data_IF_496485139637
#
_entry.id   IF_496485139637
#
_cell.length_a   1.000
_cell.length_b   1.000
_cell.length_c   1.000
_cell.angle_alpha   90.00
_cell.angle_beta   90.00
_cell.angle_gamma   90.00
#
_symmetry.space_group_name_H-M   'P 1'
#
loop_
_entity.id
_entity.type
_entity.pdbx_description
1 polymer ?
#
# COMPACT_ATOMS: atom_id res chain seq x y z
N UNK A 1 -26.35 -8.24 48.85
CA UNK A 1 -26.94 -6.90 47.92
C UNK A 1 -27.92 -7.15 46.69
N UNK A 2 -29.14 -6.18 46.96
CA UNK A 2 -30.18 -7.05 45.77
C UNK A 2 -29.67 -7.36 44.41
N UNK A 3 -29.75 -7.74 44.25
CA UNK A 3 -29.27 -8.30 42.36
C UNK A 3 -30.41 -7.56 42.19
N UNK A 4 -30.09 -6.28 41.33
CA UNK A 4 -30.80 -5.47 40.04
C UNK A 4 -30.62 -5.87 38.82
N UNK A 5 -31.98 -7.03 38.13
CA UNK A 5 -31.49 -7.14 37.01
C UNK A 5 -32.36 -6.47 36.00
N UNK A 6 -32.24 -6.40 34.78
CA UNK A 6 -32.44 -5.38 33.76
C UNK A 6 -33.51 -6.28 32.76
N UNK A 7 -34.28 -5.41 32.18
CA UNK A 7 -35.17 -6.37 31.45
C UNK A 7 -34.24 -6.45 29.74
N UNK A 8 -35.17 -7.28 29.13
CA UNK A 8 -34.41 -6.88 28.06
C UNK A 8 -34.07 -6.02 26.94
N UNK A 9 -34.96 -4.86 27.03
CA UNK A 9 -34.86 -3.60 26.57
C UNK A 9 -33.71 -2.62 27.56
N UNK A 10 -33.83 -2.56 28.92
CA UNK A 10 -32.98 -2.16 29.42
C UNK A 10 -31.35 -2.46 29.15
N UNK A 11 -30.77 -3.89 29.33
CA UNK A 11 -29.76 -4.53 28.89
C UNK A 11 -29.59 -4.24 27.98
N UNK A 12 -30.24 -4.53 26.38
CA UNK A 12 -29.89 -3.85 25.07
C UNK A 12 -29.87 -2.51 25.07
N UNK A 13 -30.00 -1.78 25.56
CA UNK A 13 -29.95 0.12 25.24
C UNK A 13 -28.38 0.04 26.29
N UNK A 14 -28.16 -0.97 27.55
CA UNK A 14 -27.10 -0.50 28.28
C UNK A 14 -25.55 -1.12 27.41
N UNK A 15 -26.01 -2.24 26.50
CA UNK A 15 -25.62 -2.62 25.56
C UNK A 15 -25.10 -2.52 24.40
N UNK A 16 -25.92 -1.16 24.01
CA UNK A 16 -26.02 -0.20 23.01
C UNK A 16 -26.18 -0.87 21.56
N UNK A 17 -27.14 -2.18 21.82
CA UNK A 17 -27.56 -2.94 20.33
C UNK A 17 -29.14 -3.08 20.51
N UNK A 18 -29.69 -3.67 19.49
CA UNK A 18 -31.48 -3.51 19.64
C UNK A 18 -31.86 -4.95 20.62
N UNK A 19 -32.94 -4.69 20.90
CA UNK A 19 -33.57 -5.71 21.57
C UNK A 19 -33.63 -7.37 21.30
N UNK A 20 -33.47 -7.69 19.52
CA UNK A 20 -33.40 -8.20 18.89
C UNK A 20 -32.36 -9.47 18.78
N UNK A 21 -31.01 -8.37 19.08
CA UNK A 21 -29.43 -9.02 18.69
C UNK A 21 -29.64 -9.78 20.57
N UNK A 22 -29.97 -9.44 21.51
CA UNK A 22 -30.38 -9.98 22.88
C UNK A 22 -31.20 -11.17 22.85
N UNK A 23 -32.64 -10.89 22.26
CA UNK A 23 -33.25 -12.06 21.84
C UNK A 23 -32.71 -13.38 20.89
N UNK A 24 -31.66 -12.84 19.97
CA UNK A 24 -31.19 -13.48 19.06
C UNK A 24 -29.85 -14.51 20.03
N UNK A 25 -29.05 -13.80 20.96
CA UNK A 25 -27.95 -14.30 21.29
C UNK A 25 -29.06 -15.43 22.74
N UNK A 26 -30.29 -15.30 23.04
CA UNK A 26 -30.65 -16.15 23.71
C UNK A 26 -31.02 -17.55 22.97
N UNK A 27 -31.75 -17.22 21.87
CA UNK A 27 -32.08 -18.16 20.84
C UNK A 27 -31.25 -19.24 20.56
N UNK A 28 -29.82 -18.48 20.12
CA UNK A 28 -28.78 -19.70 19.93
C UNK A 28 -28.08 -19.82 20.62
N UNK A 29 -27.89 -19.37 21.76
CA UNK A 29 -27.57 -20.08 23.28
C UNK A 29 -26.53 -19.27 23.41
N UNK A 30 -26.04 -17.97 23.10
CA UNK A 30 -24.78 -17.72 23.33
C UNK A 30 -24.87 -16.55 24.42
N UNK A 31 -26.01 -15.97 24.77
CA UNK A 31 -26.19 -15.37 25.97
C UNK A 31 -27.89 -15.63 26.51
N UNK A 32 -27.55 -16.15 27.55
CA UNK A 32 -29.19 -16.56 27.94
C UNK A 32 -29.65 -15.66 29.29
N UNK A 33 -30.62 -15.18 29.39
CA UNK A 33 -31.07 -14.52 30.89
C UNK A 33 -30.99 -14.83 31.88
N UNK A 34 -30.46 -14.44 32.81
CA UNK A 34 -30.13 -15.18 34.04
C UNK A 34 -31.73 -16.02 35.09
N UNK A 35 -33.14 -15.19 34.30
CA UNK A 35 -34.07 -15.93 34.92
C UNK A 35 -35.58 -15.57 33.82
N UNK A 36 -36.27 -16.58 33.42
CA UNK A 36 -37.42 -15.32 33.05
C UNK A 36 -38.37 -15.69 33.90
N UNK A 37 -39.02 -14.50 34.09
CA UNK A 37 -40.56 -14.53 35.04
C UNK A 37 -41.59 -15.32 34.55
N UNK A 38 -42.47 -15.01 35.86
CA UNK A 38 -44.03 -16.13 35.08
C UNK A 38 -44.75 -15.55 33.65
N UNK A 39 -44.47 -14.79 33.15
CA UNK A 39 -45.02 -14.15 32.05
C UNK A 39 -44.15 -14.56 30.44
N UNK A 40 -42.67 -15.12 31.15
CA UNK A 40 -42.17 -15.50 29.70
C UNK A 40 -40.85 -14.23 29.55
N UNK A 41 -41.28 -13.10 29.98
CA UNK A 41 -40.12 -11.74 30.22
C UNK A 41 -38.42 -11.80 30.89
N UNK A 42 -37.69 -12.04 30.02
CA UNK A 42 -36.05 -12.07 30.05
C UNK A 42 -35.77 -10.97 30.81
N UNK A 43 -35.19 -11.50 32.27
CA UNK A 43 -34.01 -10.46 33.03
C UNK A 43 -32.69 -11.55 32.87
N UNK A 44 -31.77 -10.10 33.16
CA UNK A 44 -30.28 -10.61 32.39
C UNK A 44 -29.98 -9.66 33.89
N UNK A 45 -28.57 -10.19 34.38
CA UNK A 45 -27.69 -9.53 35.81
C UNK A 45 -27.10 -8.19 35.12
N UNK A 46 -26.86 -7.44 35.43
CA UNK A 46 -25.12 -6.50 35.36
C UNK A 46 -24.05 -6.84 35.17
N UNK A 47 -23.99 -8.61 36.27
CA UNK A 47 -22.83 -9.50 35.81
C UNK A 47 -22.35 -10.11 34.28
N UNK A 48 -23.60 -9.88 33.69
CA UNK A 48 -23.88 -10.42 32.33
C UNK A 48 -23.31 -9.17 31.12
N UNK A 49 -22.85 -8.45 31.36
CA UNK A 49 -22.19 -7.25 30.67
C UNK A 49 -20.99 -7.26 30.43
N UNK A 50 -20.40 -8.03 30.93
CA UNK A 50 -19.10 -8.46 31.00
C UNK A 50 -18.73 -9.33 29.64
N UNK A 51 -19.72 -10.70 29.98
CA UNK A 51 -19.85 -11.50 28.82
C UNK A 51 -20.39 -10.87 28.14
N UNK A 52 -21.24 -10.09 27.78
CA UNK A 52 -21.18 -9.40 26.41
C UNK A 52 -21.05 -8.38 25.89
N UNK A 53 -19.78 -7.99 26.39
CA UNK A 53 -18.41 -7.59 26.32
C UNK A 53 -17.66 -7.97 25.52
N UNK A 54 -17.09 -9.62 25.94
CA UNK A 54 -16.23 -10.34 25.34
C UNK A 54 -16.54 -10.71 23.89
N UNK A 55 -18.14 -11.03 24.00
CA UNK A 55 -18.88 -11.79 22.67
C UNK A 55 -18.93 -10.34 21.60
N UNK A 56 -19.27 -9.35 21.97
CA UNK A 56 -19.29 -8.13 21.25
C UNK A 56 -17.67 -8.32 20.54
N UNK A 57 -16.56 -8.16 21.42
CA UNK A 57 -14.81 -8.01 21.22
C UNK A 57 -14.58 -8.71 20.17
N UNK A 58 -15.23 -10.29 20.63
CA UNK A 58 -14.72 -11.94 19.48
C UNK A 58 -15.50 -11.37 18.14
N UNK A 59 -16.70 -10.93 18.07
CA UNK A 59 -17.20 -10.51 16.95
C UNK A 59 -17.18 -9.19 16.03
N UNK A 60 -16.21 -8.33 16.47
CA UNK A 60 -15.75 -7.56 16.10
C UNK A 60 -14.46 -7.60 15.39
N UNK A 61 -14.33 -8.69 15.66
CA UNK A 61 -12.67 -9.35 15.39
C UNK A 61 -12.76 -10.56 14.66
N UNK A 62 -14.58 -10.39 14.24
CA UNK A 62 -14.21 -11.46 12.97
C UNK A 62 -14.82 -13.11 13.14
N UNK A 63 -14.79 -13.23 14.66
CA UNK A 63 -15.58 -14.72 14.85
C UNK A 63 -16.47 -14.43 14.50
N UNK A 64 -17.04 -15.86 14.23
CA UNK A 64 -18.71 -16.40 14.42
C UNK A 64 -19.61 -16.76 15.31
N UNK A 65 -20.73 -16.52 15.23
CA UNK A 65 -21.03 -16.97 16.75
C UNK A 65 -21.21 -17.83 17.29
N UNK A 66 -20.70 -19.34 15.98
CA UNK A 66 -20.70 -20.72 16.11
C UNK A 66 -19.15 -20.92 16.62
N UNK A 67 -18.04 -20.14 16.39
CA UNK A 67 -16.84 -20.24 16.97
C UNK A 67 -16.88 -19.54 18.26
N UNK A 68 -17.59 -18.38 18.75
CA UNK A 68 -17.42 -18.04 19.83
C UNK A 68 -18.68 -18.84 21.06
N UNK A 69 -19.51 -19.28 20.37
CA UNK A 69 -20.16 -20.20 21.29
C UNK A 69 -19.34 -21.55 21.86
N UNK A 70 -18.70 -21.92 21.06
CA UNK A 70 -17.85 -23.34 20.98
C UNK A 70 -16.91 -22.90 22.41
N UNK A 71 -16.06 -21.42 22.32
CA UNK A 71 -15.48 -20.82 22.87
C UNK A 71 -16.02 -20.82 24.13
N UNK A 72 -17.06 -20.36 24.42
CA UNK A 72 -17.68 -20.35 25.69
C UNK A 72 -17.98 -21.13 26.37
N UNK A 73 -18.51 -22.73 25.47
CA UNK A 73 -18.29 -23.70 26.38
C UNK A 73 -17.45 -24.48 26.96
N UNK A 74 -15.99 -23.99 26.66
CA UNK A 74 -14.89 -24.71 26.73
C UNK A 74 -14.02 -23.76 28.02
N UNK A 75 -14.01 -22.45 28.02
CA UNK A 75 -14.07 -21.50 28.79
C UNK A 75 -13.16 -21.71 29.90
N UNK A 76 -11.86 -21.69 29.39
CA UNK A 76 -10.59 -21.51 30.94
C UNK A 76 -9.94 -20.32 31.04
N UNK A 77 -9.66 -20.04 31.86
CA UNK A 77 -8.25 -18.66 31.84
C UNK A 77 -7.15 -19.00 30.61
N UNK A 78 -6.72 -20.02 30.91
CA UNK A 78 -5.75 -20.71 29.26
C UNK A 78 -5.88 -20.44 28.11
N UNK A 79 -7.54 -20.83 28.30
CA UNK A 79 -8.03 -20.75 26.51
C UNK A 79 -8.34 -19.17 26.50
N UNK A 80 -9.14 -18.45 27.49
CA UNK A 80 -8.82 -17.09 27.22
C UNK A 80 -7.71 -16.06 26.99
N UNK A 81 -6.40 -16.04 27.79
CA UNK A 81 -5.48 -15.66 27.24
C UNK A 81 -4.87 -16.05 26.33
N UNK A 82 -4.82 -17.61 25.64
CA UNK A 82 -4.51 -17.73 24.36
C UNK A 82 -5.51 -17.52 23.09
N UNK A 83 -6.71 -17.38 23.11
CA UNK A 83 -7.45 -16.53 22.44
C UNK A 83 -7.25 -15.21 22.04
N UNK A 84 -6.96 -14.08 23.20
CA UNK A 84 -6.70 -13.21 23.23
C UNK A 84 -5.47 -12.25 22.41
N UNK A 85 -4.36 -13.67 22.87
CA UNK A 85 -2.96 -13.44 22.06
C UNK A 85 -3.43 -13.27 20.70
N UNK A 86 -3.99 -15.01 20.30
CA UNK A 86 -4.52 -14.88 18.43
C UNK A 86 -4.96 -13.93 18.01
N UNK A 87 -5.89 -13.22 19.18
CA UNK A 87 -7.04 -12.38 18.26
C UNK A 87 -6.00 -10.69 18.02
N UNK A 88 -5.15 -10.69 19.01
CA UNK A 88 -3.85 -9.17 19.14
C UNK A 88 -3.03 -9.52 17.97
N UNK A 89 -2.92 -10.76 17.83
CA UNK A 89 -1.85 -10.77 16.06
C UNK A 89 -2.62 -10.36 15.05
N UNK A 90 -3.91 -10.90 15.41
CA UNK A 90 -4.75 -10.62 14.04
C UNK A 90 -4.65 -9.36 13.54
N UNK A 91 -5.18 -8.21 14.81
CA UNK A 91 -5.16 -6.70 14.66
C UNK A 91 -3.79 -6.30 14.38
N UNK A 92 -2.62 -6.63 15.04
CA UNK A 92 -1.18 -6.23 14.92
C UNK A 92 -1.17 -6.42 12.91
N UNK A 93 -1.51 -7.52 12.11
CA UNK A 93 -1.72 -7.93 11.53
C UNK A 93 -1.93 -6.90 10.09
N UNK A 94 -3.62 -7.30 11.01
CA UNK A 94 -4.65 -5.86 9.85
C UNK A 94 -3.80 -4.40 10.05
N UNK A 95 -3.32 -3.57 11.13
CA UNK A 95 -2.63 -2.86 11.13
C UNK A 95 -1.26 -2.47 10.18
N UNK A 96 -0.33 -3.35 10.44
CA UNK A 96 0.79 -3.66 9.97
C UNK A 96 -0.15 -3.22 7.91
N UNK A 97 -1.10 -3.91 7.54
CA UNK A 97 -1.59 -3.70 6.10
C UNK A 97 -1.94 -2.19 5.91
N UNK A 98 -2.80 -1.48 6.96
CA UNK A 98 -3.30 -0.15 7.02
C UNK A 98 -2.30 0.29 6.41
N UNK A 99 -0.91 0.47 7.50
CA UNK A 99 0.00 1.39 7.56
C UNK A 99 0.51 1.51 5.69
N UNK A 100 0.98 0.25 5.43
CA UNK A 100 1.13 -0.01 4.26
C UNK A 100 0.30 0.79 3.30
N UNK A 101 -0.82 0.79 2.95
CA UNK A 101 -1.74 1.34 2.29
C UNK A 101 -1.79 2.70 2.82
N UNK A 102 -2.32 3.57 3.76
CA UNK A 102 -1.89 4.46 4.27
C UNK A 102 -0.26 5.05 3.31
N UNK A 103 0.60 4.14 3.97
CA UNK A 103 1.88 4.93 2.91
C UNK A 103 1.89 5.20 1.44
N UNK A 104 1.24 3.92 0.95
CA UNK A 104 1.14 3.71 -0.42
C UNK A 104 0.30 4.91 -1.07
N UNK A 105 -0.65 5.27 -0.49
CA UNK A 105 -1.39 6.60 -0.48
C UNK A 105 -0.66 7.84 -0.43
N UNK A 106 0.34 7.92 0.62
CA UNK A 106 1.12 9.08 1.06
C UNK A 106 1.84 9.15 -0.68
N UNK A 107 2.14 8.11 -0.89
CA UNK A 107 3.31 8.33 -1.98
C UNK A 107 2.41 8.87 -3.07
N UNK A 108 1.47 8.53 -3.51
CA UNK A 108 0.48 9.20 -5.03
C UNK A 108 0.04 10.74 -4.60
N UNK A 109 -0.20 10.69 -3.54
CA UNK A 109 -1.15 12.11 -2.84
C UNK A 109 0.49 13.14 -3.01
N UNK A 110 1.65 12.56 -2.53
CA UNK A 110 2.54 13.67 -2.63
C UNK A 110 3.08 13.79 -4.19
N UNK A 111 3.43 13.22 -5.01
CA UNK A 111 3.44 12.68 -6.51
C UNK A 111 3.10 13.90 -7.24
N UNK A 112 1.28 13.90 -6.99
CA UNK A 112 0.33 14.72 -7.53
C UNK A 112 0.61 16.11 -6.91
N UNK A 113 0.43 16.16 -5.69
CA UNK A 113 0.87 17.69 -5.07
C UNK A 113 2.39 18.26 -5.39
N UNK A 114 3.55 17.83 -5.66
CA UNK A 114 4.70 18.02 -5.96
C UNK A 114 4.32 18.35 -7.91
N UNK A 115 3.64 17.69 -8.70
CA UNK A 115 3.13 17.80 -9.74
C UNK A 115 3.08 19.24 -10.10
N UNK A 116 1.73 19.48 -9.28
CA UNK A 116 1.04 20.64 -9.35
C UNK A 116 1.95 21.97 -9.70
N UNK A 117 3.35 21.87 -8.97
CA UNK A 117 3.88 22.91 -8.60
C UNK A 117 5.35 23.25 -9.68
N UNK A 118 4.98 22.05 -10.37
CA UNK A 118 5.88 22.40 -11.50
C UNK A 118 5.63 22.70 -12.75
N UNK A 119 6.70 23.45 -13.59
CA UNK A 119 6.55 24.23 -14.77
C UNK A 119 7.24 22.73 -15.51
N UNK A 120 5.76 22.36 -16.39
CA UNK A 120 7.10 21.38 -16.76
C UNK A 120 7.73 21.31 -18.59
N UNK A 121 7.73 22.38 -18.46
CA UNK A 121 8.49 23.64 -19.96
C UNK A 121 9.79 23.18 -19.36
N UNK A 122 10.33 23.43 -17.95
CA UNK A 122 11.55 23.95 -17.63
C UNK A 122 12.38 22.21 -17.41
N UNK A 123 13.74 23.12 -17.91
CA UNK A 123 14.92 21.40 -17.35
C UNK A 123 15.45 22.57 -15.98
N UNK A 124 15.36 21.65 -14.99
CA UNK A 124 16.18 21.90 -13.57
C UNK A 124 17.26 20.71 -13.36
N UNK A 125 18.13 21.25 -12.44
CA UNK A 125 19.21 20.86 -11.91
C UNK A 125 19.51 20.27 -10.80
N UNK A 126 18.79 19.25 -10.22
CA UNK A 126 18.86 19.08 -8.95
C UNK A 126 19.66 18.18 -8.04
N UNK A 127 20.36 18.87 -6.83
CA UNK A 127 21.20 17.52 -6.28
C UNK A 127 20.05 16.41 -5.43
N UNK A 128 20.37 14.85 -5.92
CA UNK A 128 19.21 14.27 -5.11
C UNK A 128 20.23 13.33 -4.48
N UNK A 129 19.31 12.96 -3.44
CA UNK A 129 20.21 11.47 -3.04
C UNK A 129 19.96 10.44 -3.62
N UNK A 130 21.12 9.38 -2.97
CA UNK A 130 21.15 8.25 -2.82
C UNK A 130 19.93 7.46 -2.55
N UNK A 131 19.57 6.73 -3.64
CA UNK A 131 18.11 5.88 -3.65
C UNK A 131 18.11 4.44 -3.59
N UNK A 132 18.28 3.77 -3.20
CA UNK A 132 18.02 2.20 -3.59
C UNK A 132 16.66 1.84 -4.33
N UNK A 133 16.70 0.45 -5.32
CA UNK A 133 15.85 0.78 -6.38
C UNK A 133 15.88 -0.93 -6.38
N UNK A 134 14.85 -1.51 -6.58
CA UNK A 134 14.65 -3.09 -6.57
C UNK A 134 14.47 -2.75 -8.02
N UNK A 135 15.85 -4.23 -9.16
CA UNK A 135 15.19 -3.90 -10.48
C UNK A 135 15.05 -5.36 -11.44
N UNK A 136 14.09 -5.03 -11.74
CA UNK A 136 13.85 -6.18 -12.22
C UNK A 136 15.29 -6.88 -13.14
N UNK A 137 14.79 -8.42 -13.74
CA UNK A 137 15.78 -8.85 -14.46
C UNK A 137 16.11 -8.19 -15.97
N UNK A 138 17.12 -8.06 -16.35
CA UNK A 138 17.81 -7.14 -17.48
C UNK A 138 16.67 -7.56 -18.59
N UNK A 139 16.31 -6.49 -19.52
CA UNK A 139 14.76 -6.67 -20.46
C UNK A 139 15.02 -5.78 -21.91
N UNK A 140 16.70 -5.59 -22.24
CA UNK A 140 16.68 -4.71 -23.39
C UNK A 140 16.74 -5.65 -24.60
N UNK A 141 16.34 -5.78 -25.22
CA UNK A 141 16.00 -6.01 -26.96
C UNK A 141 15.09 -7.32 -26.44
N UNK A 142 14.18 -7.04 -25.84
CA UNK A 142 12.74 -8.15 -25.53
C UNK A 142 12.15 -7.81 -26.35
N UNK A 143 11.46 -8.84 -27.14
CA UNK A 143 10.11 -8.77 -27.92
C UNK A 143 9.38 -8.44 -26.78
N UNK A 144 7.92 -7.58 -27.38
CA UNK A 144 6.66 -6.76 -26.73
C UNK A 144 5.86 -8.53 -25.98
N UNK A 145 6.03 -9.23 -26.56
CA UNK A 145 5.08 -10.05 -25.79
C UNK A 145 6.00 -10.86 -24.59
N UNK A 146 7.22 -11.19 -24.70
CA UNK A 146 8.35 -11.42 -23.59
C UNK A 146 8.19 -10.23 -22.47
N UNK A 147 7.79 -8.84 -22.83
CA UNK A 147 7.76 -7.61 -22.04
C UNK A 147 6.51 -8.14 -20.90
N UNK A 148 5.21 -8.02 -21.19
CA UNK A 148 4.63 -8.43 -20.81
C UNK A 148 4.28 -9.04 -19.15
N UNK A 149 5.25 -10.74 -19.59
CA UNK A 149 5.43 -11.60 -19.28
C UNK A 149 6.35 -10.82 -17.78
N UNK A 150 7.52 -10.09 -18.40
CA UNK A 150 8.90 -9.80 -17.17
C UNK A 150 8.03 -8.77 -16.25
N UNK A 151 6.70 -7.86 -17.01
CA UNK A 151 6.84 -6.93 -16.07
C UNK A 151 5.41 -7.82 -15.18
N UNK A 152 4.57 -8.71 -15.67
CA UNK A 152 3.92 -9.30 -14.35
C UNK A 152 4.56 -10.46 -13.29
N UNK A 153 5.87 -10.91 -13.88
CA UNK A 153 6.75 -11.88 -13.24
C UNK A 153 7.15 -10.24 -12.48
N UNK A 154 7.98 -9.44 -12.56
CA UNK A 154 8.30 -8.13 -11.56
C UNK A 154 7.58 -7.65 -10.88
N UNK A 155 6.21 -7.41 -11.05
CA UNK A 155 5.15 -6.96 -9.96
C UNK A 155 4.58 -8.08 -8.86
N UNK A 156 4.55 -9.42 -9.42
CA UNK A 156 4.56 -10.78 -8.46
C UNK A 156 5.33 -10.47 -7.28
N UNK A 157 6.77 -10.42 -8.13
CA UNK A 157 8.25 -10.67 -7.20
C UNK A 157 7.97 -9.26 -6.08
N UNK A 158 7.58 -8.51 -6.54
CA UNK A 158 7.29 -7.38 -5.67
C UNK A 158 6.42 -7.24 -4.55
N UNK A 159 4.93 -7.70 -4.71
CA UNK A 159 4.17 -8.58 -3.50
C UNK A 159 4.51 -9.45 -2.94
N UNK A 160 5.03 -10.82 -3.34
CA UNK A 160 5.50 -11.61 -2.68
C UNK A 160 6.05 -11.41 -1.39
N UNK A 161 7.53 -10.94 -1.89
CA UNK A 161 8.56 -10.29 -1.21
C UNK A 161 8.43 -8.99 -0.59
N UNK A 162 6.81 -8.57 -0.58
CA UNK A 162 6.38 -7.18 0.27
C UNK A 162 6.91 -6.25 -0.10
N UNK A 163 7.64 -5.80 -1.65
CA UNK A 163 8.79 -4.87 -2.19
C UNK A 163 7.77 -3.61 -2.70
N UNK A 164 6.72 -4.09 -2.87
CA UNK A 164 5.96 -3.21 -3.24
C UNK A 164 5.86 -1.62 -2.24
N UNK A 165 6.49 -0.56 -2.49
CA UNK A 165 6.69 0.84 -1.70
C UNK A 165 5.35 1.49 -2.39
N UNK A 166 4.62 1.59 -3.19
CA UNK A 166 3.63 2.10 -3.93
C UNK A 166 4.10 3.71 -4.83
N UNK A 167 5.84 3.68 -5.09
CA UNK A 167 6.11 4.67 -6.00
C UNK A 167 5.90 3.59 -7.46
N UNK A 168 6.01 4.52 -8.57
CA UNK A 168 5.62 3.94 -9.96
C UNK A 168 7.03 2.97 -10.18
N UNK A 169 6.20 2.15 -11.15
CA UNK A 169 7.87 1.27 -11.48
C UNK A 169 7.98 2.09 -12.58
N UNK A 170 9.57 2.30 -12.29
CA UNK A 170 10.40 3.25 -13.70
C UNK A 170 11.23 2.67 -14.49
N UNK A 171 11.19 2.90 -16.06
CA UNK A 171 12.41 2.36 -16.64
C UNK A 171 13.53 2.87 -16.32
N UNK A 172 15.03 2.14 -16.83
CA UNK A 172 16.18 2.60 -17.00
C UNK A 172 16.73 2.15 -17.87
N UNK A 173 17.38 3.08 -18.68
CA UNK A 173 18.16 2.96 -19.78
C UNK A 173 20.09 3.19 -19.73
N UNK A 174 20.84 2.30 -19.94
CA UNK A 174 22.09 2.67 -19.96
C UNK A 174 22.51 3.72 -20.69
N UNK A 175 23.35 4.56 -20.61
CA UNK A 175 24.17 5.88 -21.47
C UNK A 175 24.26 5.39 -22.86
N UNK A 176 25.05 4.10 -23.18
CA UNK A 176 24.98 4.06 -24.39
C UNK A 176 24.15 3.52 -25.33
N UNK A 177 22.99 3.75 -25.34
CA UNK A 177 21.69 3.28 -25.46
C UNK A 177 21.03 4.94 -26.23
N UNK A 178 21.08 5.53 -24.68
CA UNK A 178 20.74 7.22 -24.92
C UNK A 178 21.28 7.58 -25.80
N UNK A 179 22.65 7.22 -26.02
CA UNK A 179 23.36 8.10 -27.07
C UNK A 179 23.69 7.62 -28.32
N UNK A 180 22.99 6.70 -28.07
CA UNK A 180 22.42 6.14 -30.34
C UNK A 180 20.84 6.55 -30.58
N UNK A 181 20.30 7.07 -29.52
CA UNK A 181 18.76 7.45 -29.74
C UNK A 181 18.18 6.45 -29.44
N UNK A 182 18.60 5.13 -28.71
CA UNK A 182 17.32 4.05 -27.97
C UNK A 182 16.69 4.67 -26.92
N UNK A 183 15.73 5.39 -27.11
CA UNK A 183 14.73 6.53 -25.34
C UNK A 183 14.38 4.92 -25.00
N UNK A 184 13.22 4.43 -26.34
CA UNK A 184 12.42 3.10 -25.40
C UNK A 184 12.67 1.89 -25.30
N UNK A 185 14.17 1.56 -25.23
CA UNK A 185 14.24 -0.04 -25.24
C UNK A 185 15.42 -0.12 -24.06
N UNK A 186 14.09 0.28 -23.06
CA UNK A 186 14.57 0.00 -21.25
C UNK A 186 15.36 -1.45 -21.03
N UNK A 187 16.52 -1.18 -20.31
CA UNK A 187 17.12 -2.48 -20.17
C UNK A 187 17.10 -2.76 -18.87
N UNK A 188 16.38 -1.90 -17.32
CA UNK A 188 15.54 -2.15 -16.55
C UNK A 188 14.71 -1.82 -16.31
N UNK A 189 13.35 -2.39 -15.42
CA UNK A 189 11.84 -1.70 -14.65
C UNK A 189 12.87 -1.67 -13.36
N UNK A 190 12.23 -0.64 -12.63
CA UNK A 190 12.77 -0.52 -11.26
C UNK A 190 11.66 -0.37 -9.91
N UNK A 191 11.65 -0.13 -9.10
CA UNK A 191 10.95 0.24 -7.48
C UNK A 191 11.86 0.51 -7.05
N UNK A 192 11.00 1.85 -6.51
CA UNK A 192 12.39 2.65 -4.99
C UNK A 192 12.36 1.98 -3.77
N UNK A 193 13.20 1.68 -3.22
CA UNK A 193 13.19 1.09 -1.92
C UNK A 193 13.86 1.75 -0.79
N UNK A 194 12.70 2.91 -0.12
CA UNK A 194 13.32 3.81 0.82
C UNK A 194 13.76 3.38 2.51
N UNK A 195 13.07 2.33 2.18
CA UNK A 195 13.52 0.88 3.69
C UNK A 195 14.19 -0.52 2.99
N UNK A 196 15.28 -0.69 3.10
CA UNK A 196 16.11 -1.57 2.75
C UNK A 196 15.28 -2.95 3.41
N UNK A 197 15.37 -3.91 2.73
CA UNK A 197 14.90 -5.16 3.41
C UNK A 197 16.52 -6.13 3.69
N UNK A 198 16.84 -6.70 4.30
CA UNK A 198 17.61 -7.86 4.56
C UNK A 198 17.78 -8.91 3.86
N UNK A 199 19.01 -9.17 2.92
CA UNK A 199 18.78 -10.60 2.47
C UNK A 199 18.32 -9.94 0.55
N UNK A 200 17.87 -8.99 0.20
CA UNK A 200 17.62 -8.75 -0.78
C UNK A 200 18.99 -7.74 -2.17
N UNK A 201 18.84 -7.70 -3.02
CA UNK A 201 19.94 -7.12 -3.57
C UNK A 201 19.38 -6.23 -4.21
N UNK A 202 19.93 -5.07 -4.29
CA UNK A 202 19.71 -3.44 -4.70
C UNK A 202 20.27 -3.09 -5.21
N UNK A 203 20.24 -1.96 -6.47
CA UNK A 203 20.88 -0.90 -6.82
C UNK A 203 20.89 0.02 -6.29
N UNK A 204 21.99 0.56 -5.97
CA UNK A 204 22.05 1.84 -5.39
C UNK A 204 22.54 2.94 -6.82
N UNK A 205 21.48 4.29 -6.55
CA UNK A 205 21.97 5.22 -7.52
C UNK A 205 23.12 6.01 -7.01
N UNK A 206 23.79 6.56 -7.91
CA UNK A 206 24.78 7.34 -6.88
C UNK A 206 24.22 8.98 -6.75
N UNK A 207 24.38 9.06 -5.74
CA UNK A 207 23.77 10.31 -5.29
C UNK A 207 24.87 11.72 -6.27
N UNK A 208 24.13 12.40 -6.31
CA UNK A 208 24.61 13.56 -6.85
C UNK A 208 23.85 14.69 -7.76
N UNK A 209 24.32 15.46 -8.69
CA UNK A 209 23.40 16.36 -9.40
C UNK A 209 22.72 15.38 -10.69
N UNK A 210 21.34 15.54 -10.66
CA UNK A 210 20.46 15.34 -11.72
C UNK A 210 20.21 16.30 -13.10
N UNK A 211 20.11 16.50 -14.20
CA UNK A 211 19.16 17.02 -15.42
C UNK A 211 17.93 16.90 -14.87
N UNK A 212 16.70 17.12 -14.77
CA UNK A 212 15.09 16.67 -14.47
C UNK A 212 14.60 17.36 -15.99
N UNK A 213 14.33 16.84 -16.79
CA UNK A 213 13.02 17.29 -18.02
C UNK A 213 12.02 16.48 -17.23
N UNK A 214 10.97 17.10 -18.51
CA UNK A 214 9.54 16.27 -18.55
C UNK A 214 9.33 16.37 -19.53
N UNK A 215 8.60 14.82 -20.69
CA UNK A 215 8.17 14.86 -21.61
C UNK A 215 6.89 14.82 -21.51
N UNK A 216 6.14 15.36 -22.58
CA UNK A 216 4.79 15.89 -22.20
C UNK A 216 4.03 15.24 -23.83
N UNK A 217 3.00 14.25 -23.40
CA UNK A 217 2.86 13.47 -24.88
C UNK A 217 2.80 11.74 -24.47
N UNK A 218 2.95 11.63 -26.31
CA UNK A 218 3.39 9.92 -26.29
C UNK A 218 5.08 9.92 -26.61
N UNK A 219 5.17 8.46 -26.39
CA UNK A 219 6.58 8.17 -26.93
C UNK A 219 7.18 8.51 -27.59
N UNK A 220 6.46 8.44 -29.11
CA UNK A 220 7.16 8.73 -30.63
C UNK A 220 7.92 10.49 -30.58
N UNK A 221 7.51 11.21 -29.34
CA UNK A 221 8.00 12.21 -29.47
C UNK A 221 9.20 12.77 -28.33
N UNK A 222 9.58 12.01 -27.86
CA UNK A 222 10.54 11.66 -26.42
C UNK A 222 11.30 12.06 -26.65
N UNK A 223 11.90 11.69 -28.24
CA UNK A 223 13.13 12.53 -28.61
C UNK A 223 13.80 13.93 -28.67
N UNK A 224 12.63 14.73 -28.77
CA UNK A 224 12.37 16.11 -28.41
C UNK A 224 13.01 16.80 -27.34
N UNK A 225 12.34 15.94 -26.30
CA UNK A 225 12.54 16.15 -24.63
C UNK A 225 14.15 15.46 -24.38
N UNK A 226 14.91 14.28 -25.01
CA UNK A 226 15.87 14.36 -24.96
C UNK A 226 17.08 15.32 -25.55
N UNK A 227 17.02 15.69 -26.36
CA UNK A 227 17.31 16.56 -27.03
C UNK A 227 17.85 17.95 -26.47
N UNK A 228 15.99 18.84 -25.96
CA UNK A 228 16.54 19.18 -25.03
C UNK A 228 17.59 19.35 -23.75
N UNK A 229 17.52 18.36 -23.30
CA UNK A 229 17.48 18.07 -21.87
C UNK A 229 19.57 17.76 -22.24
N UNK A 230 19.70 17.20 -23.52
CA UNK A 230 21.10 16.88 -23.99
C UNK A 230 21.82 18.33 -24.38
N UNK A 231 21.76 18.79 -24.56
CA UNK A 231 21.77 21.08 -25.35
C UNK A 231 21.69 21.71 -23.76
N UNK A 232 20.97 21.69 -23.11
CA UNK A 232 20.94 22.01 -21.52
C UNK A 232 21.96 21.34 -20.85
N UNK A 233 22.38 20.55 -20.57
CA UNK A 233 23.51 19.51 -20.39
C UNK A 233 24.92 19.63 -20.63
N UNK A 234 24.73 19.75 -21.89
CA UNK A 234 26.12 20.16 -22.67
C UNK A 234 26.48 21.51 -22.39
N UNK A 235 25.43 22.70 -22.66
CA UNK A 235 25.61 24.12 -22.19
C UNK A 235 25.67 24.49 -21.00
N UNK A 236 25.37 23.75 -19.97
CA UNK A 236 26.37 24.06 -18.59
C UNK A 236 27.49 22.86 -18.49
N UNK A 237 28.22 22.76 -18.98
CA UNK A 237 29.39 21.91 -19.18
C UNK A 237 29.28 20.71 -18.41
N UNK A 238 28.33 20.22 -18.71
CA UNK A 238 27.84 18.65 -17.52
C UNK A 238 28.11 17.30 -18.74
N UNK A 239 28.58 16.44 -18.41
CA UNK A 239 28.71 14.87 -18.91
C UNK A 239 27.58 14.22 -18.05
N UNK A 240 26.70 13.09 -19.21
CA UNK A 240 25.85 11.86 -18.97
C UNK A 240 26.22 11.05 -18.14
N UNK A 241 26.07 10.66 -16.87
CA UNK A 241 26.28 9.35 -16.27
C UNK A 241 26.51 8.14 -16.72
N UNK A 242 26.07 7.17 -16.04
CA UNK A 242 25.80 5.56 -16.35
C UNK A 242 24.33 5.26 -16.89
N UNK A 243 23.36 5.49 -16.14
CA UNK A 243 22.09 5.41 -16.81
C UNK A 243 21.08 6.71 -16.64
N UNK A 244 19.92 6.47 -17.47
CA UNK A 244 18.32 7.35 -17.20
C UNK A 244 17.73 6.62 -16.75
N UNK A 245 16.73 7.49 -15.86
CA UNK A 245 15.74 6.84 -15.37
C UNK A 245 14.22 8.00 -15.63
N UNK A 246 13.64 6.93 -15.80
CA UNK A 246 12.17 7.55 -16.49
C UNK A 246 10.81 7.22 -15.32
N UNK A 247 10.12 8.18 -15.25
CA UNK A 247 8.98 7.99 -14.21
C UNK A 247 7.32 8.85 -14.59
N UNK A 248 6.20 7.88 -14.65
CA UNK A 248 5.47 8.42 -15.30
C UNK A 248 4.93 9.18 -13.87
N UNK A 249 5.16 10.69 -14.63
CA UNK A 249 3.79 12.12 -13.38
C UNK A 249 2.26 11.36 -13.05
N UNK A 250 1.73 11.69 -14.71
CA UNK A 250 0.81 11.24 -15.41
C UNK A 250 0.31 10.41 -16.14
N UNK A 251 -0.60 9.43 -16.15
CA UNK A 251 -0.73 8.18 -16.56
C UNK A 251 -2.26 7.88 -17.07
N UNK A 252 -2.34 6.85 -17.82
CA UNK A 252 -3.93 6.24 -18.04
C UNK A 252 -5.09 6.35 -16.02
N UNK A 253 -4.49 6.59 -15.24
CA UNK A 253 -5.16 7.02 -14.04
C UNK A 253 -5.84 8.09 -13.80
N UNK A 254 -5.26 9.37 -14.38
CA UNK A 254 -4.85 10.48 -13.52
C UNK A 254 -5.12 11.19 -15.06
N UNK A 255 -5.65 11.06 -16.60
CA UNK A 255 -5.22 11.17 -17.80
C UNK A 255 -6.44 10.09 -18.72
N UNK A 256 -6.86 10.76 -19.65
CA UNK A 256 -8.01 10.42 -20.89
C UNK A 256 -7.17 9.75 -21.99
N UNK A 257 -6.14 10.94 -22.39
CA UNK A 257 -5.14 11.21 -23.43
C UNK A 257 -4.28 10.35 -23.09
N UNK A 258 -3.28 9.89 -23.25
CA UNK A 258 -1.89 9.70 -23.92
C UNK A 258 -1.33 10.94 -23.90
N UNK A 259 -1.67 11.88 -25.10
CA UNK A 259 -1.27 12.83 -25.45
C UNK A 259 -1.14 14.71 -24.04
N UNK A 260 -1.78 13.82 -23.25
CA UNK A 260 -1.75 14.36 -21.63
C UNK A 260 -0.54 13.90 -20.92
N UNK A 261 0.11 12.53 -21.33
CA UNK A 261 0.89 11.98 -20.13
C UNK A 261 2.29 12.71 -20.03
N UNK A 262 2.65 12.62 -18.75
CA UNK A 262 3.83 13.44 -18.43
C UNK A 262 4.67 11.98 -18.09
N UNK A 263 6.07 12.34 -18.36
CA UNK A 263 6.67 11.63 -18.09
C UNK A 263 7.71 12.42 -17.59
N UNK A 264 8.70 12.12 -16.53
CA UNK A 264 9.74 12.61 -16.01
C UNK A 264 11.06 11.75 -16.28
N UNK A 265 11.91 12.49 -16.76
CA UNK A 265 13.20 11.94 -17.44
C UNK A 265 14.35 12.48 -16.02
N UNK A 266 15.05 11.80 -15.86
CA UNK A 266 15.81 12.19 -14.38
C UNK A 266 17.67 11.32 -15.01
N UNK A 267 18.77 12.14 -15.65
CA UNK A 267 19.52 12.01 -15.96
C UNK A 267 20.83 12.37 -15.34
N UNK A 268 21.67 11.78 -14.37
CA UNK A 268 22.66 11.97 -13.53
C UNK A 268 23.58 12.50 -14.27
N UNK A 269 23.97 13.38 -13.55
CA UNK A 269 25.55 14.40 -14.36
C UNK A 269 26.55 14.30 -13.59
N UNK A 270 27.58 14.35 -14.22
CA UNK A 270 29.19 14.56 -13.53
C UNK A 270 29.50 15.67 -14.10
N UNK A 271 30.63 16.50 -13.63
CA UNK A 271 31.63 17.92 -14.05
C UNK A 271 32.74 16.58 -14.74
#
# INVERSE_FOLDING_TARGET
MAEKYLTTGDFSKLCKVNKQTIIYYDQVGLLRPTYRNHKGYRFYSFRQLELFNVIYLLKELGMSLEEIKSYMEQKSPELFHSLMIKQKEKIQMKKRILDKLEMMMDVKINLLEDARKIDFQQISFQSLPETFLYLSLNIKDITDDDFAKVVTEFISELNEQNLDTGFQIGGMTLREQVLTGEYTNYSYLYMKQPKQKKGQSYFKTTTGMHAIGYHVGTEDTIDFTYERLFSEIHSNEYKIGDYIMEEYIYDGLVKKSEDDYITKILVHVKH
#
